data_IF_052249349438
#
_entry.id   IF_052249349438
#
_cell.length_a   1.000
_cell.length_b   1.000
_cell.length_c   1.000
_cell.angle_alpha   90.00
_cell.angle_beta   90.00
_cell.angle_gamma   90.00
#
_symmetry.space_group_name_H-M   'P 1'
#
loop_
_entity.id
_entity.type
_entity.pdbx_description
1 polymer ?
#
# COMPACT_ATOMS: atom_id res chain seq x y z
N UNK A 1 -22.81 25.83 -72.93
CA UNK A 1 -22.82 26.20 -71.93
C UNK A 1 -22.64 25.24 -70.72
N UNK A 2 -20.97 25.30 -70.33
CA UNK A 2 -21.00 24.46 -69.71
C UNK A 2 -20.53 25.66 -67.99
N UNK A 3 -21.11 24.87 -66.99
CA UNK A 3 -20.77 25.62 -65.83
C UNK A 3 -19.65 25.26 -65.20
N UNK A 4 -18.68 26.00 -64.62
CA UNK A 4 -17.82 25.14 -64.01
C UNK A 4 -18.15 25.66 -62.23
N UNK A 5 -18.35 24.74 -61.68
CA UNK A 5 -17.54 24.87 -60.29
C UNK A 5 -16.74 24.97 -59.33
N UNK A 6 -16.46 25.97 -59.31
CA UNK A 6 -14.98 26.12 -58.29
C UNK A 6 -15.43 25.93 -56.68
N UNK A 7 -14.79 24.47 -56.49
CA UNK A 7 -14.66 24.33 -55.29
C UNK A 7 -13.48 24.76 -54.41
N UNK A 8 -13.98 25.77 -53.75
CA UNK A 8 -13.22 26.20 -52.32
C UNK A 8 -12.68 25.05 -51.11
N UNK A 9 -11.85 24.72 -51.73
CA UNK A 9 -10.68 23.81 -50.39
C UNK A 9 -10.17 24.86 -49.14
N UNK A 10 -11.07 25.14 -47.85
CA UNK A 10 -10.90 25.43 -46.53
C UNK A 10 -9.47 24.95 -45.87
N UNK A 11 -8.26 24.64 -46.20
CA UNK A 11 -7.82 24.31 -45.57
C UNK A 11 -7.37 24.54 -44.41
N UNK A 12 -8.34 23.96 -43.22
CA UNK A 12 -7.92 24.48 -41.90
C UNK A 12 -6.22 23.66 -41.44
N UNK A 13 -5.59 24.59 -41.82
CA UNK A 13 -4.46 24.12 -41.09
C UNK A 13 -4.93 24.28 -39.21
N UNK A 14 -3.98 22.76 -39.08
CA UNK A 14 -3.83 22.80 -37.88
C UNK A 14 -2.60 23.39 -37.36
N UNK A 15 -2.52 24.50 -36.68
CA UNK A 15 -0.94 24.77 -36.84
C UNK A 15 -0.55 23.75 -35.01
N UNK A 16 0.02 23.05 -35.16
CA UNK A 16 0.75 22.34 -33.96
C UNK A 16 1.83 23.43 -33.40
N UNK A 17 1.35 23.61 -32.07
CA UNK A 17 1.91 25.24 -31.34
C UNK A 17 3.83 24.19 -31.36
N UNK A 18 4.61 25.27 -31.77
CA UNK A 18 5.73 24.60 -31.56
C UNK A 18 5.93 24.25 -30.76
N UNK A 19 6.72 23.62 -29.84
CA UNK A 19 7.08 22.59 -28.76
C UNK A 19 7.50 24.03 -27.57
N UNK A 20 8.15 25.22 -28.10
CA UNK A 20 8.86 26.03 -26.97
C UNK A 20 7.81 26.92 -26.51
N UNK A 21 6.28 26.91 -26.46
CA UNK A 21 5.07 27.64 -26.14
C UNK A 21 4.78 26.61 -24.81
N UNK A 22 5.03 25.85 -24.80
CA UNK A 22 4.06 25.14 -23.52
C UNK A 22 4.71 25.01 -22.20
N UNK A 23 3.69 25.22 -21.32
CA UNK A 23 4.29 25.27 -20.05
C UNK A 23 4.90 23.51 -19.67
N UNK A 24 5.52 23.56 -19.47
CA UNK A 24 6.11 22.09 -18.87
C UNK A 24 5.89 21.71 -17.19
N UNK A 25 5.08 21.05 -16.93
CA UNK A 25 4.21 20.47 -15.68
C UNK A 25 5.51 18.88 -15.41
N UNK A 26 6.32 18.91 -14.54
CA UNK A 26 7.35 18.01 -13.73
C UNK A 26 6.01 17.12 -12.70
N UNK A 27 5.63 15.72 -13.39
CA UNK A 27 5.14 15.11 -12.15
C UNK A 27 6.20 13.61 -11.88
N UNK A 28 6.51 14.10 -10.62
CA UNK A 28 7.60 12.95 -9.80
C UNK A 28 6.73 11.66 -9.06
N UNK A 29 7.14 10.82 -9.94
CA UNK A 29 6.66 9.12 -9.81
C UNK A 29 7.46 7.94 -9.15
N UNK A 30 6.76 7.10 -8.37
CA UNK A 30 7.46 5.98 -7.59
C UNK A 30 6.87 5.21 -8.91
N UNK A 31 7.22 4.63 -10.02
CA UNK A 31 6.55 4.15 -11.03
C UNK A 31 7.36 2.98 -11.63
N UNK A 32 7.50 1.84 -11.77
CA UNK A 32 7.93 1.33 -13.00
C UNK A 32 7.37 1.20 -14.34
N UNK A 33 8.07 0.48 -15.48
CA UNK A 33 7.51 0.68 -16.74
C UNK A 33 6.18 0.25 -17.16
N UNK A 34 5.91 -0.35 -16.09
CA UNK A 34 4.23 -0.56 -16.89
C UNK A 34 3.41 0.46 -15.88
N UNK A 35 3.68 0.73 -14.68
CA UNK A 35 3.33 1.99 -13.54
C UNK A 35 3.28 3.16 -14.15
N UNK A 36 4.03 3.20 -15.49
CA UNK A 36 4.74 4.50 -15.96
C UNK A 36 3.68 4.96 -17.28
N UNK A 37 3.24 3.90 -17.77
CA UNK A 37 2.67 3.57 -18.98
C UNK A 37 1.01 3.93 -18.85
N UNK A 38 0.69 3.06 -17.56
CA UNK A 38 -0.57 3.66 -16.93
C UNK A 38 -1.00 5.25 -16.47
N UNK A 39 0.20 5.59 -16.03
CA UNK A 39 0.26 6.80 -16.08
C UNK A 39 0.09 7.67 -16.93
N UNK A 40 0.55 7.44 -18.55
CA UNK A 40 0.24 8.29 -19.75
C UNK A 40 -0.72 8.09 -20.50
N UNK A 41 -1.83 6.58 -20.07
CA UNK A 41 -2.85 6.92 -20.32
C UNK A 41 -4.08 7.55 -19.45
N UNK A 42 -3.50 8.13 -17.87
CA UNK A 42 -4.55 9.04 -17.29
C UNK A 42 -3.83 10.73 -17.71
N UNK A 43 -2.92 10.69 -18.15
CA UNK A 43 -2.34 12.09 -18.70
C UNK A 43 -2.55 12.25 -19.83
N UNK A 44 -3.02 11.44 -20.70
CA UNK A 44 -3.26 12.10 -22.52
C UNK A 44 -4.20 12.64 -22.55
N UNK A 45 -5.53 12.08 -21.54
CA UNK A 45 -7.08 12.94 -21.76
C UNK A 45 -6.36 14.57 -21.36
N UNK A 46 -5.69 14.36 -20.47
CA UNK A 46 -5.63 16.17 -19.83
C UNK A 46 -4.83 17.36 -20.36
N UNK A 47 -3.55 16.05 -21.52
CA UNK A 47 -2.85 16.96 -22.22
C UNK A 47 -3.79 17.49 -23.41
N UNK A 48 -4.87 16.54 -23.90
CA UNK A 48 -5.81 17.06 -25.22
C UNK A 48 -7.12 18.09 -24.23
N UNK A 49 -6.96 18.24 -23.40
CA UNK A 49 -7.99 19.73 -23.51
C UNK A 49 -7.40 20.80 -22.60
N UNK A 50 -5.92 20.54 -22.15
CA UNK A 50 -5.01 21.64 -21.64
C UNK A 50 -3.63 21.90 -23.24
N UNK A 51 -3.98 22.05 -24.37
CA UNK A 51 -2.78 22.45 -25.43
C UNK A 51 -1.33 23.00 -25.30
N UNK A 52 -1.66 23.69 -23.59
CA UNK A 52 -0.91 25.02 -23.59
C UNK A 52 0.13 24.21 -22.72
N UNK A 53 -0.04 23.06 -22.39
CA UNK A 53 0.88 22.25 -21.17
C UNK A 53 1.76 21.00 -21.60
N UNK A 54 2.41 20.67 -21.44
CA UNK A 54 3.11 19.29 -21.44
C UNK A 54 2.79 18.82 -19.78
N UNK A 55 2.86 17.39 -19.73
CA UNK A 55 3.86 16.70 -18.36
C UNK A 55 4.78 15.98 -18.70
N UNK A 56 5.49 16.17 -18.26
CA UNK A 56 6.86 15.15 -18.23
C UNK A 56 6.30 14.59 -16.73
N UNK A 57 6.95 13.21 -17.03
CA UNK A 57 7.19 12.06 -15.78
C UNK A 57 8.78 11.68 -15.18
N UNK A 58 8.45 12.20 -14.11
CA UNK A 58 10.05 12.14 -13.73
C UNK A 58 10.08 10.07 -13.19
N UNK A 59 9.95 9.28 -13.90
CA UNK A 59 10.05 7.94 -13.18
C UNK A 59 10.87 7.33 -12.03
N UNK A 60 10.77 6.94 -11.11
CA UNK A 60 11.63 6.38 -10.46
C UNK A 60 11.56 4.39 -10.22
N UNK A 61 11.69 4.12 -10.68
CA UNK A 61 11.41 2.20 -10.97
C UNK A 61 11.88 1.15 -9.71
N UNK A 62 12.60 1.98 -8.35
CA UNK A 62 13.14 1.58 -7.50
C UNK A 62 11.80 1.90 -6.40
N UNK A 63 11.87 0.91 -5.79
CA UNK A 63 10.80 0.78 -4.63
C UNK A 63 11.91 1.84 -3.03
N UNK A 64 11.37 3.18 -2.35
CA UNK A 64 11.64 3.63 -1.38
C UNK A 64 12.55 4.80 -1.58
N UNK A 65 13.79 4.46 -1.17
CA UNK A 65 14.77 4.88 -0.93
C UNK A 65 15.24 6.08 -1.94
N UNK A 66 15.87 5.50 -3.63
CA UNK A 66 15.90 6.25 -4.34
C UNK A 66 15.38 7.65 -4.69
N UNK A 67 14.05 7.40 -4.84
CA UNK A 67 12.71 7.97 -5.39
C UNK A 67 12.51 9.41 -4.19
N UNK A 68 12.37 8.78 -2.95
CA UNK A 68 12.62 10.17 -1.95
C UNK A 68 13.84 10.70 -1.90
N UNK A 69 15.18 10.29 -2.03
CA UNK A 69 16.46 10.73 -1.99
C UNK A 69 15.93 12.04 -2.81
N UNK A 70 15.86 11.77 -4.38
CA UNK A 70 15.45 12.57 -5.08
C UNK A 70 14.90 13.63 -5.35
N UNK A 71 13.65 13.20 -4.43
CA UNK A 71 12.53 14.22 -4.39
C UNK A 71 12.92 15.21 -3.19
N UNK A 72 13.47 14.54 -2.02
CA UNK A 72 14.15 15.55 -1.62
C UNK A 72 15.48 16.27 -1.68
N UNK A 73 16.55 15.60 -2.53
CA UNK A 73 17.31 16.54 -3.02
C UNK A 73 16.84 18.19 -3.96
N UNK A 74 15.69 17.28 -4.68
CA UNK A 74 15.44 18.68 -5.73
C UNK A 74 14.30 19.57 -4.63
N UNK A 75 13.78 19.37 -3.98
CA UNK A 75 13.32 20.10 -2.79
C UNK A 75 14.23 21.09 -2.01
N UNK A 76 15.50 20.37 -2.04
CA UNK A 76 16.51 21.16 -0.69
C UNK A 76 17.39 22.27 -1.85
N UNK A 77 17.29 21.87 -3.40
CA UNK A 77 17.92 22.51 -4.53
C UNK A 77 16.98 24.07 -4.57
N UNK A 78 15.87 24.08 -4.40
CA UNK A 78 14.67 25.04 -4.49
C UNK A 78 14.16 24.61 -6.50
N UNK A 79 14.24 23.82 -6.48
CA UNK A 79 13.91 22.99 -8.14
C UNK A 79 12.66 21.75 -8.06
N UNK A 80 12.12 21.80 -6.59
CA UNK A 80 11.09 20.32 -6.75
C UNK A 80 10.02 20.53 -8.01
N UNK A 81 9.61 18.92 -8.29
CA UNK A 81 8.49 19.05 -9.47
C UNK A 81 7.23 19.36 -9.08
N UNK A 82 6.47 19.56 -9.70
CA UNK A 82 5.03 20.47 -10.04
C UNK A 82 4.27 19.68 -8.95
N UNK A 83 4.32 18.16 -9.02
CA UNK A 83 3.40 17.49 -8.12
C UNK A 83 4.41 16.11 -7.98
N UNK A 84 3.52 15.18 -7.07
CA UNK A 84 4.44 14.56 -6.65
C UNK A 84 4.13 13.36 -6.15
N UNK A 85 4.39 11.94 -6.11
CA UNK A 85 3.27 10.93 -5.93
C UNK A 85 3.83 10.80 -3.86
N UNK A 86 3.39 10.84 -3.43
CA UNK A 86 3.29 10.56 -1.62
C UNK A 86 3.21 9.68 -1.22
N UNK A 87 3.74 8.83 -0.60
CA UNK A 87 3.10 7.39 0.06
C UNK A 87 2.91 7.97 1.54
N UNK A 88 2.12 7.54 2.39
CA UNK A 88 1.52 7.71 3.10
C UNK A 88 2.77 7.64 4.37
N UNK A 89 3.87 7.20 4.63
CA UNK A 89 4.87 7.03 5.12
C UNK A 89 6.05 7.85 5.22
N UNK A 90 6.27 8.83 4.67
CA UNK A 90 6.62 10.03 4.12
C UNK A 90 5.99 11.36 4.50
N UNK A 91 4.94 11.31 4.63
CA UNK A 91 4.25 12.66 4.77
C UNK A 91 4.19 13.27 6.33
N UNK A 92 4.51 12.64 7.37
CA UNK A 92 4.82 13.42 8.33
C UNK A 92 6.13 14.14 8.49
N UNK A 93 7.03 13.41 8.10
CA UNK A 93 8.31 13.96 8.18
C UNK A 93 8.37 14.96 6.66
N UNK A 94 7.14 15.09 5.83
CA UNK A 94 7.67 16.77 4.69
C UNK A 94 6.74 17.97 5.26
N UNK A 95 5.60 17.33 5.96
CA UNK A 95 4.31 18.01 6.84
C UNK A 95 5.14 18.61 7.71
N UNK A 96 6.37 17.93 8.78
CA UNK A 96 6.92 19.10 9.70
C UNK A 96 7.94 19.92 8.97
N UNK A 97 8.90 19.40 8.12
CA UNK A 97 9.64 20.46 7.29
C UNK A 97 9.06 21.26 6.35
N UNK A 98 7.67 21.46 6.15
CA UNK A 98 6.99 22.56 5.67
C UNK A 98 6.95 22.49 4.58
N UNK A 99 7.40 21.37 3.30
CA UNK A 99 7.66 21.27 2.23
C UNK A 99 6.74 20.80 0.79
N UNK A 100 5.68 20.19 1.81
CA UNK A 100 4.27 20.16 1.19
C UNK A 100 2.91 21.40 1.16
N UNK A 101 2.53 21.47 0.49
CA UNK A 101 1.29 22.16 0.36
C UNK A 101 0.15 22.07 0.92
N UNK A 102 -0.35 22.84 1.95
CA UNK A 102 -1.52 22.64 2.40
C UNK A 102 -2.78 22.67 0.96
N UNK A 103 -3.65 21.73 0.64
CA UNK A 103 -4.34 21.66 -0.50
C UNK A 103 -5.97 22.04 0.24
N UNK A 104 -5.77 22.11 1.24
CA UNK A 104 -7.27 22.38 1.70
C UNK A 104 -8.10 23.80 1.39
N UNK A 105 -7.21 24.94 1.62
CA UNK A 105 -7.63 25.97 1.06
C UNK A 105 -8.56 26.67 -0.79
N UNK A 106 -7.50 25.20 -1.74
CA UNK A 106 -7.70 25.16 -2.76
C UNK A 106 -8.82 24.56 -3.15
N UNK A 107 -9.26 23.65 -2.46
CA UNK A 107 -10.28 22.24 -3.56
C UNK A 107 -11.32 22.89 -3.91
N UNK A 108 -12.17 23.53 -3.18
CA UNK A 108 -13.28 24.39 -3.97
C UNK A 108 -12.72 25.08 -5.28
N UNK A 109 -11.75 25.81 -5.76
CA UNK A 109 -11.46 26.62 -7.23
C UNK A 109 -10.92 24.92 -7.80
N UNK A 110 -10.37 23.89 -7.00
CA UNK A 110 -9.81 22.79 -8.26
C UNK A 110 -11.38 22.23 -8.79
N UNK A 111 -12.15 22.05 -8.04
CA UNK A 111 -13.35 21.65 -8.10
C UNK A 111 -13.27 19.65 -7.72
N UNK A 112 -12.66 19.81 -6.92
CA UNK A 112 -12.30 18.35 -5.98
C UNK A 112 -13.43 18.65 -4.70
N UNK A 113 -14.50 17.68 -4.72
CA UNK A 113 -15.27 17.12 -3.44
C UNK A 113 -14.80 15.81 -2.78
N UNK A 114 -13.76 16.50 -2.10
CA UNK A 114 -13.48 15.38 -0.93
C UNK A 114 -14.59 14.36 -0.29
N UNK A 115 -15.56 15.20 -0.42
CA UNK A 115 -16.72 14.06 0.18
C UNK A 115 -16.99 12.63 -0.12
N UNK A 116 -16.52 12.68 -1.19
CA UNK A 116 -16.77 11.74 -2.45
C UNK A 116 -15.48 10.36 -2.18
N UNK A 117 -14.09 10.98 -1.40
CA UNK A 117 -13.30 10.15 -1.15
C UNK A 117 -13.57 9.23 0.22
N UNK A 118 -13.16 8.25 0.54
CA UNK A 118 -12.72 7.39 1.60
C UNK A 118 -12.42 8.53 2.44
N UNK A 119 -13.13 8.40 3.47
CA UNK A 119 -12.76 8.92 4.82
C UNK A 119 -11.66 8.78 5.75
N UNK A 120 -11.42 7.78 6.02
CA UNK A 120 -10.25 6.86 6.47
C UNK A 120 -9.27 6.85 5.59
N UNK A 121 -8.95 7.23 4.58
CA UNK A 121 -7.89 6.65 3.03
C UNK A 121 -7.63 8.28 3.54
N UNK A 122 -8.45 9.70 3.18
CA UNK A 122 -8.47 11.36 3.08
C UNK A 122 -7.67 11.28 4.65
N UNK A 123 -7.86 10.97 5.80
CA UNK A 123 -7.42 10.81 7.02
C UNK A 123 -6.11 11.03 7.04
N UNK A 124 -5.71 9.71 6.76
CA UNK A 124 -4.02 9.63 6.55
C UNK A 124 -3.46 10.54 5.96
N UNK A 125 -3.78 11.40 4.79
CA UNK A 125 -3.24 12.68 4.25
C UNK A 125 -3.34 13.93 5.08
N UNK A 126 -4.30 14.04 5.85
CA UNK A 126 -4.78 14.84 6.56
C UNK A 126 -3.70 15.36 8.16
N UNK A 127 -4.08 16.38 8.48
CA UNK A 127 -4.19 17.16 9.83
C UNK A 127 -4.63 18.21 10.04
N UNK A 128 -5.86 17.86 11.19
CA UNK A 128 -6.87 18.41 11.90
C UNK A 128 -7.56 19.22 10.02
N UNK A 129 -7.61 20.07 10.02
CA UNK A 129 -8.35 20.94 8.65
C UNK A 129 -7.43 20.75 7.38
N UNK A 130 -6.01 20.81 7.48
CA UNK A 130 -5.32 20.67 5.87
C UNK A 130 -4.84 19.13 5.57
N UNK A 131 -4.93 19.39 4.00
CA UNK A 131 -5.08 18.38 3.51
C UNK A 131 -3.37 18.22 2.19
N UNK A 132 -2.70 17.37 2.76
CA UNK A 132 -1.34 17.80 1.88
C UNK A 132 -1.03 16.43 1.03
N UNK A 133 -2.28 15.91 0.80
CA UNK A 133 -2.26 14.95 -0.47
C UNK A 133 -3.32 14.62 -0.88
N UNK A 134 -3.83 14.70 -2.73
CA UNK A 134 -5.38 13.94 -2.74
C UNK A 134 -4.76 12.44 -2.59
N UNK A 135 -5.91 11.44 -2.23
CA UNK A 135 -5.27 10.11 -2.31
C UNK A 135 -5.77 9.55 -3.57
N UNK A 136 -4.68 8.75 -4.62
CA UNK A 136 -4.73 8.32 -5.34
C UNK A 136 -4.85 6.96 -5.29
N UNK A 137 -5.17 6.41 -4.09
CA UNK A 137 -5.44 4.55 -4.11
C UNK A 137 -4.88 4.07 -2.64
N UNK A 138 -5.56 2.94 -2.50
CA UNK A 138 -5.09 2.43 -1.09
C UNK A 138 -4.98 1.07 -1.14
N UNK A 139 -4.26 0.35 0.17
CA UNK A 139 -4.38 -1.05 0.35
C UNK A 139 -4.83 -1.39 1.44
N UNK A 140 -5.57 -1.99 1.79
CA UNK A 140 -5.71 -2.97 3.24
C UNK A 140 -4.69 -4.09 3.15
N UNK A 141 -4.40 -4.63 4.07
CA UNK A 141 -3.62 -5.66 4.12
C UNK A 141 -4.42 -6.71 4.44
N UNK A 142 -4.51 -8.02 4.05
CA UNK A 142 -5.07 -9.39 4.00
C UNK A 142 -4.58 -10.71 3.73
N UNK A 143 -5.19 -11.86 3.82
CA UNK A 143 -4.60 -13.07 3.84
C UNK A 143 -4.87 -13.51 2.14
N UNK A 144 -3.98 -13.39 1.21
CA UNK A 144 -4.46 -13.89 0.39
C UNK A 144 -4.15 -16.17 0.56
N UNK A 145 -5.25 -16.53 0.09
CA UNK A 145 -5.06 -17.90 0.40
C UNK A 145 -5.43 -19.10 -0.66
N UNK A 146 -4.78 -20.38 -1.00
CA UNK A 146 -4.69 -20.95 -2.37
C UNK A 146 -6.07 -21.98 -2.08
N UNK A 147 -7.08 -21.71 -2.65
CA UNK A 147 -8.20 -22.71 -2.57
C UNK A 147 -7.81 -24.16 -3.58
N UNK A 148 -7.12 -24.31 -4.25
CA UNK A 148 -6.58 -25.61 -4.51
C UNK A 148 -5.97 -26.10 -3.80
N UNK A 149 -5.48 -25.60 -2.61
CA UNK A 149 -5.03 -26.12 -1.13
C UNK A 149 -6.05 -26.78 -0.20
N UNK A 150 -6.92 -25.80 0.18
CA UNK A 150 -7.32 -26.11 0.68
C UNK A 150 -8.63 -27.44 0.29
N UNK A 151 -8.89 -26.89 -0.85
CA UNK A 151 -9.87 -28.30 -1.49
C UNK A 151 -9.17 -29.66 -1.38
N UNK A 152 -8.12 -29.78 -1.80
CA UNK A 152 -7.64 -31.24 -1.52
C UNK A 152 -6.94 -31.48 -0.23
N UNK A 153 -7.02 -30.69 0.74
CA UNK A 153 -6.77 -30.68 2.08
C UNK A 153 -8.50 -30.96 3.12
N UNK A 154 -10.00 -30.89 2.00
CA UNK A 154 -10.93 -31.29 2.61
C UNK A 154 -11.11 -29.75 3.68
N UNK A 155 -10.68 -28.57 3.15
CA UNK A 155 -10.83 -27.33 4.48
C UNK A 155 -11.51 -26.87 4.06
N UNK A 156 -12.64 -25.94 4.77
CA UNK A 156 -13.39 -24.57 4.23
C UNK A 156 -12.54 -23.64 4.03
N UNK A 157 -12.99 -22.78 3.24
CA UNK A 157 -12.44 -21.53 2.91
C UNK A 157 -12.56 -20.61 4.43
N UNK A 158 -11.79 -19.97 4.62
CA UNK A 158 -11.85 -18.85 5.49
C UNK A 158 -12.33 -17.53 5.81
N UNK A 159 -13.28 -17.17 6.88
CA UNK A 159 -14.15 -16.22 6.60
C UNK A 159 -14.34 -15.15 7.52
N UNK A 160 -14.49 -14.10 6.98
CA UNK A 160 -13.71 -12.36 7.93
C UNK A 160 -13.72 -12.44 9.77
N UNK A 161 -14.69 -13.32 10.39
CA UNK A 161 -14.91 -13.69 11.89
C UNK A 161 -13.80 -15.09 12.10
N UNK A 162 -12.94 -14.97 11.52
CA UNK A 162 -11.92 -16.51 11.85
C UNK A 162 -10.98 -15.90 12.58
N UNK A 163 -10.41 -16.17 13.62
CA UNK A 163 -9.75 -16.07 14.83
C UNK A 163 -8.32 -16.93 14.44
N UNK A 164 -7.41 -16.67 15.26
CA UNK A 164 -6.31 -17.35 15.48
C UNK A 164 -5.85 -18.42 15.38
N UNK A 165 -7.22 -19.06 16.18
CA UNK A 165 -7.13 -20.70 16.79
C UNK A 165 -7.45 -20.98 15.00
N UNK A 166 -8.61 -21.01 14.59
CA UNK A 166 -8.97 -21.19 13.35
C UNK A 166 -7.84 -20.83 12.07
N UNK A 167 -6.79 -19.83 11.98
CA UNK A 167 -5.78 -19.76 11.53
C UNK A 167 -4.60 -20.96 11.73
N UNK A 168 -4.19 -21.41 12.75
CA UNK A 168 -3.30 -22.24 13.39
C UNK A 168 -4.07 -23.36 13.07
N UNK A 169 -5.22 -23.91 13.29
CA UNK A 169 -5.58 -24.92 12.68
C UNK A 169 -5.33 -25.57 11.51
N UNK A 170 -5.97 -24.89 10.60
CA UNK A 170 -6.13 -24.31 9.06
C UNK A 170 -4.21 -24.54 8.69
N UNK A 171 -3.59 -23.71 9.30
CA UNK A 171 -2.06 -23.85 8.64
C UNK A 171 -1.80 -24.90 8.83
N UNK A 172 -1.80 -25.53 10.63
CA UNK A 172 -1.35 -27.29 10.75
C UNK A 172 -1.62 -28.01 9.61
N UNK A 173 -2.52 -28.23 9.36
CA UNK A 173 -3.36 -29.36 8.55
C UNK A 173 -3.08 -28.84 7.01
N UNK A 174 -2.53 -27.60 6.95
CA UNK A 174 -2.18 -27.76 5.08
C UNK A 174 -0.38 -27.64 5.63
N UNK A 175 0.31 -27.51 6.30
CA UNK A 175 2.01 -27.82 6.19
C UNK A 175 1.67 -29.25 6.72
N UNK A 176 2.43 -29.62 5.46
CA UNK A 176 2.68 -31.09 4.81
C UNK A 176 4.40 -31.76 4.04
N UNK A 177 4.46 -32.43 4.18
CA UNK A 177 5.44 -33.54 3.13
C UNK A 177 4.39 -33.75 2.47
N UNK A 178 4.58 -33.61 0.96
CA UNK A 178 3.74 -33.93 0.12
C UNK A 178 4.87 -35.10 -1.15
N UNK A 179 5.53 -35.23 -0.98
CA UNK A 179 6.61 -36.34 -1.24
C UNK A 179 7.04 -37.91 -0.55
N UNK A 180 6.68 -37.41 0.84
CA UNK A 180 7.33 -38.38 1.75
C UNK A 180 8.49 -38.58 2.32
N UNK A 181 9.21 -38.02 2.05
CA UNK A 181 10.79 -37.92 2.08
C UNK A 181 10.85 -37.46 3.66
N UNK A 182 10.33 -37.12 4.25
CA UNK A 182 10.14 -36.95 5.70
C UNK A 182 10.79 -35.14 6.00
N UNK A 183 10.49 -34.24 4.64
CA UNK A 183 10.79 -33.03 4.53
C UNK A 183 9.33 -32.40 4.36
N UNK A 184 9.17 -30.91 5.15
CA UNK A 184 8.02 -30.08 4.85
C UNK A 184 8.36 -29.94 3.73
N UNK A 185 7.25 -30.01 2.78
CA UNK A 185 8.11 -29.14 1.68
C UNK A 185 6.72 -27.98 1.44
N UNK A 186 5.49 -28.34 1.80
CA UNK A 186 4.06 -27.24 1.70
C UNK A 186 3.69 -26.79 3.52
N UNK A 187 4.13 -25.47 3.37
CA UNK A 187 3.92 -24.69 4.44
C UNK A 187 2.25 -24.17 4.40
N UNK A 188 1.96 -24.11 5.87
CA UNK A 188 0.39 -23.71 5.99
C UNK A 188 0.61 -21.72 6.17
N UNK A 189 1.44 -21.66 6.41
CA UNK A 189 1.94 -19.80 5.66
C UNK A 189 3.25 -19.36 5.96
N UNK A 190 3.90 -18.48 5.55
CA UNK A 190 4.79 -17.62 5.73
C UNK A 190 5.07 -16.54 7.09
N UNK A 191 5.89 -16.84 7.35
CA UNK A 191 6.31 -15.73 8.45
C UNK A 191 7.25 -14.52 7.82
N UNK A 192 6.66 -12.99 8.31
CA UNK A 192 7.74 -11.96 7.53
C UNK A 192 7.59 -11.10 8.52
N UNK A 193 8.82 -10.91 8.39
CA UNK A 193 9.62 -10.14 9.72
C UNK A 193 9.50 -8.06 9.29
N UNK A 194 8.76 -7.94 8.32
CA UNK A 194 8.85 -7.03 7.78
C UNK A 194 7.21 -6.44 8.68
N UNK A 195 7.96 -4.81 9.49
CA UNK A 195 7.21 -4.37 10.38
C UNK A 195 5.90 -3.90 9.64
N UNK A 196 5.45 -3.36 8.42
CA UNK A 196 4.15 -3.36 7.88
C UNK A 196 3.52 -4.24 7.72
N UNK A 197 4.01 -5.63 7.64
CA UNK A 197 2.73 -6.83 7.51
C UNK A 197 3.01 -7.53 8.97
N UNK A 198 3.76 -7.85 9.90
CA UNK A 198 3.53 -8.32 11.15
C UNK A 198 2.80 -7.30 12.40
N UNK A 199 2.95 -6.07 12.02
CA UNK A 199 2.17 -5.10 13.21
C UNK A 199 1.06 -5.43 12.94
N UNK A 200 -0.03 -5.26 11.82
CA UNK A 200 -1.38 -5.62 12.13
C UNK A 200 -2.06 -6.56 12.69
N UNK A 201 -1.05 -7.82 12.52
CA UNK A 201 -1.34 -9.14 13.37
C UNK A 201 -1.09 -8.87 14.96
N UNK A 202 -0.41 -8.03 15.22
CA UNK A 202 -0.16 -7.22 16.82
C UNK A 202 -1.51 -6.67 17.17
N UNK A 203 -1.57 -5.87 16.29
CA UNK A 203 -3.06 -5.14 16.59
C UNK A 203 -4.55 -6.16 16.35
N UNK A 204 -4.28 -6.93 15.39
CA UNK A 204 -5.58 -8.27 15.62
C UNK A 204 -5.19 -9.17 17.39
N UNK A 205 -3.97 -9.17 17.68
CA UNK A 205 -3.84 -9.52 18.74
C UNK A 205 -4.48 -8.50 19.99
N UNK A 206 -4.86 -7.45 20.00
CA UNK A 206 -5.29 -6.35 20.90
C UNK A 206 -3.47 -5.63 21.12
N UNK A 207 -2.90 -5.85 20.59
CA UNK A 207 -1.03 -5.35 20.99
C UNK A 207 -1.02 -3.83 20.21
N UNK A 208 -0.05 -3.31 20.62
CA UNK A 208 0.78 -2.27 19.43
C UNK A 208 2.06 -2.14 20.19
N UNK A 209 2.60 -1.48 18.67
CA UNK A 209 3.96 -1.49 18.76
C UNK A 209 3.92 -0.16 19.58
N UNK A 210 3.75 1.34 19.73
CA UNK A 210 3.39 2.43 19.95
C UNK A 210 1.96 2.58 20.66
N UNK A 211 2.42 3.37 22.25
CA UNK A 211 1.10 4.31 23.00
C UNK A 211 0.42 5.04 21.76
N UNK A 212 -0.57 5.29 22.02
CA UNK A 212 -1.86 5.77 21.49
C UNK A 212 -1.22 6.71 20.94
N UNK A 213 -0.44 7.97 21.91
CA UNK A 213 -0.38 8.91 21.14
C UNK A 213 0.84 8.92 20.53
N UNK A 214 1.69 8.35 20.00
CA UNK A 214 2.98 8.04 19.14
C UNK A 214 4.47 7.94 19.70
N UNK A 215 4.54 8.58 21.08
CA UNK A 215 5.37 9.33 21.91
C UNK A 215 6.38 8.33 22.14
N UNK A 216 5.95 7.05 22.72
CA UNK A 216 7.02 6.10 23.05
C UNK A 216 6.42 4.87 23.30
N UNK A 217 7.42 3.85 23.22
CA UNK A 217 7.17 2.25 22.93
C UNK A 217 6.63 1.89 24.70
N UNK A 218 7.84 2.06 25.29
CA UNK A 218 7.53 1.31 26.80
C UNK A 218 6.16 1.72 27.26
N UNK A 219 5.44 0.29 27.88
CA UNK A 219 3.99 0.46 28.36
C UNK A 219 3.70 -0.33 27.17
N UNK A 220 3.31 -0.12 26.21
CA UNK A 220 3.14 -0.42 25.24
C UNK A 220 3.56 -2.07 24.47
N UNK A 221 4.47 -1.67 23.65
CA UNK A 221 5.34 -2.88 22.81
C UNK A 221 5.48 -3.60 23.64
N UNK A 222 6.26 -3.82 24.74
CA UNK A 222 6.12 -4.33 26.07
C UNK A 222 5.07 -4.69 27.09
N UNK A 223 4.13 -4.09 26.66
CA UNK A 223 2.68 -4.58 27.37
C UNK A 223 2.86 -6.22 27.64
N UNK A 224 1.80 -6.90 28.40
CA UNK A 224 1.54 -8.45 28.00
C UNK A 224 0.90 -8.80 27.22
N UNK A 225 -0.28 -8.04 26.52
CA UNK A 225 -0.85 -8.03 25.51
C UNK A 225 0.09 -8.16 24.31
N UNK A 226 0.52 -7.13 24.06
CA UNK A 226 1.89 -7.15 22.90
C UNK A 226 2.11 -8.28 22.73
N UNK A 227 3.52 -8.62 23.87
CA UNK A 227 3.94 -9.79 24.09
C UNK A 227 3.72 -10.89 23.69
N UNK A 228 2.16 -11.19 24.60
CA UNK A 228 1.75 -12.11 24.17
C UNK A 228 1.14 -12.59 22.53
N UNK A 229 0.90 -11.21 22.22
CA UNK A 229 0.87 -11.34 20.11
C UNK A 229 1.82 -11.91 19.54
N UNK A 230 3.06 -11.26 19.74
CA UNK A 230 4.50 -11.29 19.52
C UNK A 230 5.01 -12.60 19.21
N UNK A 231 4.67 -13.37 20.86
CA UNK A 231 4.83 -14.51 21.23
C UNK A 231 4.08 -15.26 20.07
N UNK A 232 2.96 -15.10 19.94
CA UNK A 232 2.11 -16.21 19.11
C UNK A 232 2.45 -15.70 17.76
N UNK A 233 2.94 -14.83 17.04
CA UNK A 233 3.36 -14.82 15.40
C UNK A 233 4.80 -15.39 15.18
N UNK A 234 5.57 -14.75 16.26
CA UNK A 234 7.30 -15.85 15.96
C UNK A 234 6.77 -17.61 16.53
N UNK A 235 5.97 -17.85 16.71
CA UNK A 235 5.72 -19.29 17.26
C UNK A 235 5.08 -20.22 16.06
N UNK A 236 4.90 -19.33 14.83
CA UNK A 236 4.73 -19.87 13.66
C UNK A 236 5.78 -20.70 13.15
N UNK A 237 7.22 -19.97 13.59
CA UNK A 237 8.42 -21.02 13.00
C UNK A 237 9.03 -21.78 14.32
N UNK A 238 8.73 -20.77 15.03
CA UNK A 238 9.50 -21.04 16.71
C UNK A 238 8.82 -23.13 16.85
N UNK A 239 7.54 -23.03 17.47
CA UNK A 239 6.53 -23.68 18.22
C UNK A 239 5.80 -24.55 17.69
N UNK A 240 5.42 -24.01 16.12
CA UNK A 240 4.08 -24.15 15.86
C UNK A 240 4.58 -24.92 14.18
N UNK A 241 6.17 -24.50 14.01
CA UNK A 241 6.16 -25.33 12.79
C UNK A 241 5.11 -25.31 11.48
N UNK A 242 4.86 -24.49 11.51
CA UNK A 242 3.58 -23.40 10.51
C UNK A 242 4.13 -22.86 9.26
N UNK A 243 5.20 -22.40 9.32
CA UNK A 243 6.27 -21.53 8.37
C UNK A 243 7.88 -22.17 8.62
N UNK A 244 7.99 -21.94 7.19
CA UNK A 244 9.81 -22.26 6.65
C UNK A 244 10.66 -21.50 7.84
N UNK A 245 11.88 -22.21 8.50
CA UNK A 245 12.63 -21.66 9.39
C UNK A 245 13.78 -20.93 9.00
N UNK A 246 13.49 -20.08 7.53
CA UNK A 246 14.77 -19.38 7.03
C UNK A 246 13.86 -17.77 6.70
N UNK A 247 14.75 -16.92 7.27
CA UNK A 247 13.99 -15.51 6.60
C UNK A 247 15.01 -15.06 5.25
N UNK A 248 15.75 -16.24 4.45
CA UNK A 248 16.34 -15.60 3.57
C UNK A 248 15.99 -16.04 2.08
N UNK A 249 14.27 -16.24 2.27
CA UNK A 249 13.31 -16.77 1.05
C UNK A 249 13.29 -15.69 0.43
N UNK A 250 12.71 -14.80 0.71
CA UNK A 250 12.49 -13.35 0.54
C UNK A 250 13.44 -12.17 0.36
N UNK A 251 13.57 -11.66 -0.47
CA UNK A 251 14.89 -11.14 -0.79
C UNK A 251 13.78 -9.60 -1.24
N UNK A 252 12.88 -10.29 -2.07
CA UNK A 252 11.60 -9.12 -2.76
C UNK A 252 10.30 -9.56 -2.64
N UNK A 253 9.46 -8.51 -3.13
CA UNK A 253 8.07 -9.03 -3.17
C UNK A 253 7.70 -10.19 -4.28
N UNK A 254 8.85 -10.38 -5.28
CA UNK A 254 8.43 -11.09 -6.25
C UNK A 254 9.12 -12.52 -5.97
N UNK A 255 9.30 -12.85 -4.75
CA UNK A 255 10.09 -14.07 -4.16
C UNK A 255 8.70 -14.74 -3.12
N UNK A 256 7.82 -13.34 -2.65
CA UNK A 256 7.04 -14.12 -2.05
C UNK A 256 5.49 -14.60 -2.75
N UNK A 257 5.83 -13.93 -4.24
CA UNK A 257 4.97 -14.61 -4.92
C UNK A 257 5.12 -16.01 -5.49
N UNK A 258 6.54 -15.58 -6.24
CA UNK A 258 7.17 -17.11 -6.66
C UNK A 258 6.87 -18.32 -5.45
N UNK A 259 6.82 -18.08 -4.07
CA UNK A 259 6.65 -19.13 -3.06
C UNK A 259 5.50 -19.44 -2.91
N UNK A 260 4.36 -18.45 -2.85
CA UNK A 260 2.69 -18.98 -2.97
C UNK A 260 2.68 -19.31 -4.32
N UNK A 261 2.79 -18.69 -5.66
CA UNK A 261 2.30 -19.40 -6.86
C UNK A 261 2.73 -20.66 -6.75
N UNK A 262 4.19 -21.50 -6.34
CA UNK A 262 4.33 -22.53 -6.59
C UNK A 262 3.59 -23.49 -5.71
N UNK A 263 2.77 -23.12 -4.79
CA UNK A 263 1.60 -23.97 -4.24
C UNK A 263 2.76 -24.57 -2.40
N UNK A 264 4.23 -23.92 -2.33
CA UNK A 264 4.94 -23.91 -1.44
C UNK A 264 4.11 -23.30 -0.07
N UNK A 265 3.53 -22.52 -0.08
CA UNK A 265 2.83 -21.73 0.96
C UNK A 265 1.38 -21.64 0.78
N UNK A 266 0.83 -22.01 1.61
CA UNK A 266 -0.98 -21.91 1.28
C UNK A 266 -1.30 -20.30 1.95
N UNK A 267 -0.93 -20.28 2.48
CA UNK A 267 -1.53 -18.24 3.00
C UNK A 267 -0.31 -17.75 3.18
N UNK A 268 -0.66 -16.17 2.66
CA UNK A 268 0.17 -15.34 3.20
C UNK A 268 -0.73 -13.83 3.39
N UNK A 269 0.24 -13.08 4.17
CA UNK A 269 -0.20 -11.57 3.99
C UNK A 269 0.26 -10.78 2.79
N UNK A 270 -1.03 -9.95 2.15
CA UNK A 270 -0.42 -9.29 0.88
C UNK A 270 -1.43 -8.35 0.96
N UNK A 271 -0.95 -7.59 -0.06
CA UNK A 271 -1.95 -6.15 -0.42
C UNK A 271 -2.14 -6.38 -1.95
N UNK A 272 -3.11 -5.39 -2.32
CA UNK A 272 -3.89 -5.50 -3.35
C UNK A 272 -3.37 -5.85 -5.06
N UNK A 273 -1.77 -5.04 -4.91
CA UNK A 273 -1.05 -5.10 -5.64
C UNK A 273 -0.75 -7.11 -6.13
N UNK A 274 -1.00 -7.62 -5.56
CA UNK A 274 -1.00 -8.84 -5.86
C UNK A 274 -1.79 -9.58 -6.79
N UNK A 275 -3.76 -8.60 -7.13
CA UNK A 275 -4.45 -9.02 -7.65
C UNK A 275 -4.36 -8.97 -9.15
N UNK A 276 -3.76 -8.01 -9.68
CA UNK A 276 -2.72 -8.20 -11.71
C UNK A 276 -1.70 -9.14 -11.66
N UNK A 277 -1.21 -9.46 -10.40
CA UNK A 277 -0.55 -10.59 -11.23
C UNK A 277 -0.97 -12.05 -10.59
N UNK A 278 -2.19 -11.89 -9.42
CA UNK A 278 -2.97 -13.34 -9.77
C UNK A 278 -4.03 -13.93 -11.27
N UNK A 279 -4.11 -13.00 -11.19
CA UNK A 279 -5.23 -12.98 -12.13
C UNK A 279 -5.27 -13.71 -14.01
N UNK A 280 -4.03 -13.52 -14.03
CA UNK A 280 -3.24 -14.51 -15.46
C UNK A 280 -3.24 -15.56 -15.17
N UNK A 281 -3.18 -15.79 -13.88
CA UNK A 281 -3.43 -17.91 -13.54
C UNK A 281 -4.66 -18.11 -12.73
N UNK A 282 -5.60 -17.38 -12.63
CA UNK A 282 -6.83 -17.91 -12.81
C UNK A 282 -7.60 -17.86 -14.36
N UNK A 283 -7.43 -16.89 -15.33
CA UNK A 283 -7.73 -17.26 -16.42
C UNK A 283 -6.82 -17.87 -17.38
N UNK A 284 -5.71 -18.41 -16.83
CA UNK A 284 -5.37 -20.12 -17.47
C UNK A 284 -5.70 -21.30 -16.94
N UNK A 285 -6.60 -20.75 -15.75
CA UNK A 285 -7.08 -22.43 -14.90
C UNK A 285 -6.35 -23.15 -14.56
N UNK A 286 -4.73 -22.34 -14.21
CA UNK A 286 -3.88 -23.40 -13.50
C UNK A 286 -3.88 -22.88 -11.89
N UNK A 287 -4.63 -21.50 -11.05
CA UNK A 287 -4.90 -21.86 -9.58
C UNK A 287 -5.92 -20.79 -9.44
N UNK A 288 -6.55 -21.41 -8.77
CA UNK A 288 -7.66 -20.44 -7.65
C UNK A 288 -7.02 -20.04 -6.47
N UNK A 289 -7.50 -18.56 -6.29
CA UNK A 289 -7.14 -17.85 -4.75
C UNK A 289 -8.42 -17.45 -4.43
N UNK A 290 -7.78 -17.19 -3.08
CA UNK A 290 -9.02 -16.07 -2.22
C UNK A 290 -8.18 -15.22 -1.49
N UNK A 291 -9.19 -14.28 -1.40
CA UNK A 291 -8.79 -13.55 0.14
C UNK A 291 -9.57 -12.81 0.84
N UNK A 292 -8.97 -12.68 2.16
CA UNK A 292 -9.69 -12.66 3.63
C UNK A 292 -8.95 -11.73 4.54
N UNK A 293 -10.11 -10.87 5.58
CA UNK A 293 -9.41 -10.38 6.72
C UNK A 293 -8.08 -10.84 7.20
N UNK A 294 -7.07 -10.42 8.12
CA UNK A 294 -6.42 -10.92 8.93
C UNK A 294 -7.27 -11.18 10.26
N UNK A 295 -6.61 -13.11 10.45
CA UNK A 295 -7.52 -13.09 11.76
C UNK A 295 -7.31 -12.66 13.08
N UNK A 296 -7.99 -12.60 13.59
CA UNK A 296 -7.98 -12.08 15.19
C UNK A 296 -8.08 -12.78 16.58
N UNK A 297 -7.65 -12.32 17.19
CA UNK A 297 -7.58 -13.07 18.89
C UNK A 297 -8.98 -12.55 19.20
N UNK A 298 -9.54 -14.15 19.41
CA UNK A 298 -11.09 -14.37 19.75
C UNK A 298 -11.56 -13.05 21.04
N UNK A 299 -12.61 -12.51 21.17
CA UNK A 299 -12.74 -11.57 22.10
C UNK A 299 -12.04 -9.96 21.55
N UNK A 300 -11.44 -9.79 20.52
CA UNK A 300 -10.66 -8.82 20.43
C UNK A 300 -11.18 -8.01 18.73
N UNK A 301 -11.62 -7.06 18.63
CA UNK A 301 -12.01 -6.40 17.06
C UNK A 301 -10.81 -6.80 15.93
N UNK A 302 -11.69 -7.37 14.80
CA UNK A 302 -10.25 -7.28 13.67
C UNK A 302 -9.62 -6.23 13.65
N UNK A 303 -8.41 -6.03 12.83
CA UNK A 303 -7.75 -4.90 12.23
C UNK A 303 -6.85 -5.22 11.45
N UNK A 304 -6.47 -4.09 10.51
CA UNK A 304 -5.64 -4.25 9.59
C UNK A 304 -4.85 -2.80 9.25
N UNK A 305 -3.82 -2.54 9.03
CA UNK A 305 -3.13 -1.40 8.40
C UNK A 305 -3.66 -0.74 6.68
N UNK A 306 -4.36 -0.07 6.68
CA UNK A 306 -4.75 0.90 4.81
C UNK A 306 -3.32 1.63 5.07
N UNK A 307 -2.76 1.14 3.55
CA UNK A 307 -0.97 1.96 3.18
C UNK A 307 -2.06 3.04 1.70
N UNK A 308 -1.32 4.18 2.18
CA UNK A 308 -2.02 4.57 0.69
C UNK A 308 -1.13 5.74 0.12
N UNK A 309 -1.45 5.77 -1.35
CA UNK A 309 -0.44 6.81 -1.94
C UNK A 309 -1.20 7.79 -2.19
N UNK A 310 -0.72 9.51 -2.86
CA UNK A 310 -1.53 10.08 -3.35
C UNK A 310 -0.67 11.27 -3.80
N UNK A 311 -1.74 12.14 -4.28
CA UNK A 311 -0.55 13.40 -5.34
C UNK A 311 -0.38 14.72 -4.26
N UNK A 312 0.87 15.10 -4.04
CA UNK A 312 0.96 16.19 -3.42
C UNK A 312 1.67 17.73 -4.14
N UNK A 313 1.66 18.63 -3.23
CA UNK A 313 2.42 19.65 -4.01
C UNK A 313 3.17 20.27 -3.41
N UNK A 314 4.50 20.50 -3.75
CA UNK A 314 5.45 21.20 -3.27
C UNK A 314 4.93 22.63 -2.88
N UNK A 315 5.18 22.86 -1.26
CA UNK A 315 5.16 24.64 -0.95
C UNK A 315 5.25 25.30 -1.78
N UNK A 316 6.66 25.30 -2.14
CA UNK A 316 7.24 25.79 -3.19
C UNK A 316 7.07 26.47 -4.65
N UNK A 317 5.94 25.24 -5.29
CA UNK A 317 5.58 25.24 -6.20
C UNK A 317 5.33 25.73 -6.91
N UNK A 318 6.68 26.43 -8.28
CA UNK A 318 6.83 27.82 -9.09
C UNK A 318 5.16 27.74 -9.76
N UNK A 319 4.70 26.67 -10.38
CA UNK A 319 3.15 26.87 -11.17
C UNK A 319 2.16 26.31 -10.26
N UNK A 320 2.04 26.70 -8.81
CA UNK A 320 0.83 26.48 -8.12
C UNK A 320 -0.54 26.32 -8.45
N UNK A 321 -0.81 26.84 -9.35
CA UNK A 321 -2.63 26.61 -9.67
C UNK A 321 -2.29 25.15 -10.59
N UNK A 322 -1.67 25.68 -12.07
CA UNK A 322 -1.31 24.17 -12.40
C UNK A 322 -1.16 22.88 -12.06
N UNK A 323 -0.39 22.83 -10.94
CA UNK A 323 0.28 22.09 -10.14
C UNK A 323 -0.98 21.53 -9.05
N UNK A 324 -2.12 22.29 -8.56
CA UNK A 324 -2.92 22.17 -8.03
C UNK A 324 -4.15 21.57 -8.64
N UNK A 325 -4.76 21.88 -10.24
CA UNK A 325 -5.38 21.64 -10.84
C UNK A 325 -4.83 19.93 -11.58
N UNK A 326 -3.65 19.98 -11.56
CA UNK A 326 -2.87 18.32 -11.88
C UNK A 326 -2.86 17.77 -11.02
N UNK A 327 -2.87 18.01 -9.70
CA UNK A 327 -3.07 17.40 -9.00
C UNK A 327 -4.71 16.16 -8.62
N UNK A 328 -5.75 17.11 -8.40
CA UNK A 328 -6.66 17.10 -8.91
C UNK A 328 -7.14 16.30 -9.71
N UNK A 329 -6.65 16.31 -11.12
CA UNK A 329 -7.06 15.86 -12.25
C UNK A 329 -6.59 14.03 -12.10
N UNK A 330 -5.41 13.94 -11.49
CA UNK A 330 -5.06 12.49 -11.50
C UNK A 330 -5.65 12.14 -10.14
N UNK A 331 -6.73 12.51 -9.34
CA UNK A 331 -7.57 11.53 -8.39
C UNK A 331 -8.67 11.69 -8.95
N UNK A 332 -9.20 11.76 -9.86
CA UNK A 332 -10.23 12.37 -10.33
C UNK A 332 -11.04 10.79 -10.47
N UNK A 333 -12.53 10.74 -11.05
CA UNK A 333 -12.88 9.75 -11.62
C UNK A 333 -12.26 8.92 -12.59
N UNK A 334 -11.77 9.74 -14.34
CA UNK A 334 -11.55 9.40 -15.21
C UNK A 334 -9.90 8.28 -14.76
N UNK A 335 -9.27 9.26 -13.62
CA UNK A 335 -8.00 8.58 -13.02
C UNK A 335 -7.94 7.39 -12.85
N UNK A 336 -8.86 7.05 -11.48
CA UNK A 336 -9.25 5.90 -11.09
C UNK A 336 -9.94 5.23 -11.27
N UNK A 337 -10.61 5.50 -12.63
CA UNK A 337 -11.25 3.85 -13.69
C UNK A 337 -10.15 3.35 -14.07
N UNK A 338 -9.14 4.52 -14.97
CA UNK A 338 -7.73 3.67 -15.55
C UNK A 338 -7.16 2.60 -14.59
N UNK A 339 -6.89 3.52 -12.95
CA UNK A 339 -6.22 2.75 -12.56
C UNK A 339 -6.95 1.52 -11.44
N UNK A 340 -8.08 1.32 -11.35
CA UNK A 340 -9.07 0.34 -11.23
C UNK A 340 -9.15 -0.87 -12.05
N UNK A 341 -9.21 -0.48 -13.22
CA UNK A 341 -8.91 -1.75 -14.40
C UNK A 341 -7.44 -2.02 -14.55
N UNK A 342 -6.53 -1.52 -13.84
CA UNK A 342 -5.02 -2.09 -13.60
C UNK A 342 -5.01 -3.29 -12.17
N UNK A 343 -5.62 -2.61 -11.56
CA UNK A 343 -6.16 -3.19 -9.86
C UNK A 343 -4.91 -3.41 -9.03
N UNK A 344 -3.94 -2.27 -9.26
CA UNK A 344 -2.64 -2.23 -8.24
C UNK A 344 -3.26 -1.92 -6.73
N UNK A 345 -3.94 -0.77 -6.64
CA UNK A 345 -4.90 -0.29 -5.65
C UNK A 345 -5.96 -0.06 -5.52
N UNK A 346 -6.54 -0.31 -4.85
CA UNK A 346 -7.83 0.36 -4.34
C UNK A 346 -8.63 1.73 -4.80
N UNK A 347 -9.66 2.23 -5.77
CA UNK A 347 -9.54 3.78 -6.08
C UNK A 347 -9.78 4.47 -4.79
N UNK A 348 -9.38 5.58 -4.60
CA UNK A 348 -10.26 6.57 -3.24
C UNK A 348 -11.67 7.06 -3.48
N UNK A 349 -11.97 6.71 -4.63
CA UNK A 349 -12.79 7.59 -4.94
C UNK A 349 -13.90 6.58 -5.13
N UNK A 350 -15.20 6.52 -3.82
CA UNK A 350 -16.06 5.73 -3.17
C UNK A 350 -17.36 4.83 -4.37
N UNK A 351 -17.38 5.72 -5.62
CA UNK A 351 -18.28 5.47 -6.70
C UNK A 351 -17.12 4.66 -7.20
N UNK A 352 -16.33 4.72 -7.43
CA UNK A 352 -15.08 3.96 -8.32
C UNK A 352 -14.84 2.83 -7.70
N UNK A 353 -14.68 2.73 -6.46
CA UNK A 353 -15.04 1.29 -5.56
C UNK A 353 -15.91 0.24 -5.91
N UNK A 354 -17.11 1.40 -5.63
CA UNK A 354 -18.39 0.55 -5.85
C UNK A 354 -18.61 -0.34 -7.18
N UNK A 355 -18.13 0.46 -8.01
CA UNK A 355 -17.51 0.04 -9.77
C UNK A 355 -17.36 -1.25 -9.62
N UNK A 356 -15.89 -1.00 -8.85
CA UNK A 356 -15.14 -1.73 -9.07
C UNK A 356 -15.45 -3.49 -8.92
N UNK A 357 -16.56 -3.29 -7.24
CA UNK A 357 -16.99 -4.30 -6.90
C UNK A 357 -17.75 -4.80 -6.95
N UNK A 358 -18.73 -3.97 -8.26
CA UNK A 358 -19.86 -5.00 -8.87
C UNK A 358 -19.54 -5.62 -9.91
N UNK A 359 -18.12 -5.51 -10.61
CA UNK A 359 -17.91 -5.76 -11.74
C UNK A 359 -16.79 -7.39 -11.00
N UNK A 360 -16.73 -7.56 -9.63
CA UNK A 360 -16.54 -8.67 -9.08
C UNK A 360 -16.11 -9.76 -9.15
N UNK A 361 -16.18 -10.60 -10.15
CA UNK A 361 -16.91 -12.15 -10.35
C UNK A 361 -16.05 -12.80 -9.48
N UNK A 362 -15.07 -12.83 -8.79
CA UNK A 362 -14.11 -13.50 -7.97
C UNK A 362 -14.07 -13.35 -6.54
N UNK A 363 -14.66 -11.88 -6.04
CA UNK A 363 -15.55 -11.55 -4.87
C UNK A 363 -13.70 -11.13 -4.08
N UNK A 364 -12.57 -10.83 -5.10
CA UNK A 364 -11.47 -10.33 -4.85
C UNK A 364 -11.48 -8.74 -3.89
N UNK A 365 -12.02 -8.00 -5.17
CA UNK A 365 -12.24 -6.45 -4.53
C UNK A 365 -13.24 -5.80 -3.51
N UNK A 366 -14.26 -7.46 -3.65
CA UNK A 366 -15.66 -7.20 -1.85
C UNK A 366 -14.23 -7.38 -1.15
N UNK A 367 -13.20 -8.59 -0.73
CA UNK A 367 -12.55 -8.57 0.44
C UNK A 367 -11.61 -7.91 1.04
N UNK A 368 -10.91 -6.95 -0.32
CA UNK A 368 -10.52 -6.08 0.21
C UNK A 368 -11.51 -4.60 1.05
N UNK A 369 -12.41 -4.30 0.35
CA UNK A 369 -13.35 -3.13 1.02
C UNK A 369 -13.78 -3.62 2.10
N UNK A 370 -14.22 -4.88 2.10
CA UNK A 370 -14.34 -5.86 3.94
C UNK A 370 -13.32 -5.13 4.77
N UNK A 371 -12.18 -5.73 4.48
CA UNK A 371 -10.79 -5.57 5.47
C UNK A 371 -10.90 -3.84 5.41
N UNK A 372 -11.03 -2.67 4.79
CA UNK A 372 -10.96 -1.52 4.94
C UNK A 372 -11.48 -1.08 5.87
N UNK A 373 -12.96 -1.72 6.21
CA UNK A 373 -13.99 -0.93 7.31
C UNK A 373 -13.32 -1.33 8.64
N UNK A 374 -12.37 -2.11 8.87
CA UNK A 374 -11.52 -2.29 9.62
C UNK A 374 -10.08 -2.16 9.65
N UNK A 375 -9.74 -1.43 9.00
CA UNK A 375 -8.23 -1.07 8.84
C UNK A 375 -7.77 0.34 9.59
N UNK A 376 -6.91 0.79 9.70
CA UNK A 376 -6.20 2.36 10.51
C UNK A 376 -5.06 2.80 9.25
N UNK A 377 -4.73 3.50 10.40
CA UNK A 377 -3.55 4.38 9.26
C UNK A 377 -2.66 3.70 10.03
N UNK A 378 -1.36 3.43 9.72
CA UNK A 378 -0.27 3.05 9.84
C UNK A 378 0.46 3.86 10.75
N UNK A 379 1.51 3.56 11.73
CA UNK A 379 1.96 4.13 12.34
C UNK A 379 3.06 5.43 11.36
N UNK A 380 3.52 4.96 10.46
CA UNK A 380 4.06 5.90 9.33
C UNK A 380 3.33 6.80 8.69
N UNK A 381 2.56 6.75 9.38
CA UNK A 381 1.52 7.99 8.81
C UNK A 381 1.07 8.80 9.37
N UNK A 382 1.75 8.50 10.53
CA UNK A 382 1.49 9.81 12.03
C UNK A 382 3.08 9.92 12.50
N UNK A 383 3.46 9.47 12.65
CA UNK A 383 5.12 9.88 13.37
C UNK A 383 5.95 10.13 12.44
N UNK A 384 6.66 11.19 12.56
CA UNK A 384 7.61 11.80 11.79
C UNK A 384 9.00 10.39 11.38
N UNK A 385 9.57 10.21 12.82
CA UNK A 385 10.29 9.29 12.94
C UNK A 385 9.96 8.18 12.76
N UNK A 386 8.98 7.33 11.73
CA UNK A 386 8.61 6.19 12.04
C UNK A 386 9.33 4.97 11.28
N UNK A 387 10.47 5.80 10.07
CA UNK A 387 10.98 5.13 9.41
C UNK A 387 12.39 4.87 9.95
N UNK A 388 12.47 5.65 11.43
CA UNK A 388 14.05 5.31 12.40
C UNK A 388 13.58 3.90 13.31
N UNK A 389 12.03 3.98 13.60
CA UNK A 389 11.40 3.14 14.01
C UNK A 389 11.56 1.77 13.31
N UNK A 390 10.88 2.11 12.28
CA UNK A 390 11.03 0.79 11.18
C UNK A 390 12.14 0.28 10.94
N UNK A 391 13.08 1.00 10.78
CA UNK A 391 14.72 -0.10 11.10
C UNK A 391 15.22 -1.00 12.02
N UNK A 392 14.46 -0.89 13.19
CA UNK A 392 14.96 -0.97 14.40
C UNK A 392 14.04 -2.08 14.78
N UNK A 393 12.74 -2.34 14.23
CA UNK A 393 12.11 -3.23 14.54
C UNK A 393 11.89 -4.82 14.05
N UNK A 394 12.93 -4.97 13.10
CA UNK A 394 13.08 -6.35 12.47
C UNK A 394 13.63 -7.27 13.41
N UNK A 395 15.15 -6.76 14.14
CA UNK A 395 15.80 -7.09 15.14
C UNK A 395 14.71 -7.69 16.28
N UNK A 396 13.78 -7.64 16.78
CA UNK A 396 12.65 -7.60 17.61
C UNK A 396 12.99 -9.00 17.15
N UNK A 397 12.32 -9.24 16.02
CA UNK A 397 11.79 -10.87 15.60
C UNK A 397 12.93 -11.34 15.53
N UNK A 398 13.96 -11.24 14.65
CA UNK A 398 15.09 -11.74 14.60
C UNK A 398 15.85 -12.32 15.72
N UNK A 399 15.81 -11.73 17.09
CA UNK A 399 16.55 -12.02 18.63
C UNK A 399 15.22 -13.32 18.83
N UNK A 400 14.21 -13.42 18.36
CA UNK A 400 13.17 -14.40 19.32
C UNK A 400 13.64 -15.21 18.32
N UNK A 401 13.15 -15.56 16.88
CA UNK A 401 12.58 -16.56 16.10
C UNK A 401 14.42 -17.11 15.77
N UNK A 402 15.92 -16.71 15.79
CA UNK A 402 17.30 -16.94 14.98
C UNK A 402 18.12 -16.97 16.21
N UNK A 403 17.90 -16.35 17.51
CA UNK A 403 18.79 -16.39 18.80
C UNK A 403 17.97 -17.07 19.68
N UNK A 404 16.36 -16.69 19.12
CA UNK A 404 15.90 -18.23 20.89
C UNK A 404 15.86 -17.08 22.36
N UNK A 405 15.91 -15.96 22.03
CA UNK A 405 15.35 -14.92 22.75
C UNK A 405 13.87 -15.14 23.85
N UNK A 406 13.76 -14.93 24.98
CA UNK A 406 12.37 -14.70 25.45
C UNK A 406 12.04 -13.53 24.71
N UNK A 407 10.83 -13.39 24.81
CA UNK A 407 8.99 -12.63 24.14
C UNK A 407 9.64 -11.36 24.27
N UNK A 408 9.08 -11.55 25.84
CA UNK A 408 8.99 -10.91 26.92
C UNK A 408 10.22 -9.53 26.90
N UNK A 409 11.61 -10.47 27.25
CA UNK A 409 12.85 -9.72 27.51
C UNK A 409 13.16 -9.11 25.59
N UNK A 410 13.20 -9.10 25.16
CA UNK A 410 13.01 -9.06 23.81
C UNK A 410 12.72 -7.64 23.17
N UNK A 411 11.18 -7.72 23.61
CA UNK A 411 9.90 -6.92 23.29
C UNK A 411 10.28 -5.59 24.22
N UNK A 412 11.05 -5.78 25.53
CA UNK A 412 11.25 -4.55 26.87
C UNK A 412 12.58 -4.43 26.35
N UNK A 413 13.41 -4.66 25.63
CA UNK A 413 14.76 -4.47 24.88
C UNK A 413 14.48 -3.40 23.97
N UNK A 414 13.56 -3.74 22.92
CA UNK A 414 12.81 -3.04 21.35
C UNK A 414 12.50 -1.83 22.32
N UNK A 415 11.35 -2.54 23.21
CA UNK A 415 10.78 -1.02 24.07
C UNK A 415 11.41 0.48 23.97
N UNK A 416 12.48 0.06 24.83
CA UNK A 416 13.70 1.08 24.86
C UNK A 416 14.82 1.76 24.18
N UNK A 417 14.84 0.76 23.04
CA UNK A 417 15.44 1.13 21.73
C UNK A 417 14.71 2.24 21.02
N UNK A 418 13.63 2.22 20.94
CA UNK A 418 12.25 2.24 20.16
C UNK A 418 12.19 4.09 20.65
N UNK A 419 11.82 3.86 22.46
CA UNK A 419 11.38 5.30 23.30
C UNK A 419 12.76 6.35 22.80
N UNK A 420 14.22 5.77 22.57
CA UNK A 420 16.08 6.57 22.39
C UNK A 420 15.56 6.69 20.76
N UNK A 421 15.06 6.10 19.98
CA UNK A 421 14.94 6.72 19.04
C UNK A 421 13.85 7.82 18.80
N UNK A 422 12.53 7.81 19.53
CA UNK A 422 11.29 8.74 19.10
C UNK A 422 12.25 9.88 20.34
N UNK A 423 13.41 9.90 21.23
CA UNK A 423 13.43 11.00 22.15
C UNK A 423 12.77 10.90 23.49
N UNK A 424 12.24 10.00 23.82
CA UNK A 424 11.19 9.72 24.92
C UNK A 424 11.74 9.95 25.79
N UNK A 425 11.88 11.01 26.66
CA UNK A 425 12.46 11.13 28.03
C UNK A 425 11.76 9.90 29.07
N UNK A 426 12.59 9.21 29.92
CA UNK A 426 11.86 8.62 30.63
C UNK A 426 11.04 9.59 31.80
#
# INVERSE_FOLDING_TARGET
MRRRVAACLVVWGCGAAADGDRVTLELANRADYLEARLEDRVLGPYVAVHPGVRVVQQNTATYQAPYRERLLTSMAAGSPPDVFQLDNIDLPALVSRGVVLDLAPYLTRAAVDIACLDQTVLSIFSRGNAVYALPRGYTPLVVVYNKDLFDRAGIPYPRDDWTWDDFLRIAKRLTRDTDGDGMIDQWGTYFDRRPFVWIPWVWAGGGDVLCPDGRRAGGCLDAPVTIDAIRWYTGWMTRQGIAPRTHNLLKSVGDAFRLFNSGRVAMMTTGHSWVPRLRPYVAAGRMRFGFVGIPHRAGVRPATAIYASGYAVPALAARRKLSIELAAYLTDSLADAVRGEAGLELPALTTAVQALVAGDTLGWEAAFVRATAVGRAPWGARIERWREVEAVLPDLLDRITLAGADPGAAAHDMARQVDRVLGATR
#
